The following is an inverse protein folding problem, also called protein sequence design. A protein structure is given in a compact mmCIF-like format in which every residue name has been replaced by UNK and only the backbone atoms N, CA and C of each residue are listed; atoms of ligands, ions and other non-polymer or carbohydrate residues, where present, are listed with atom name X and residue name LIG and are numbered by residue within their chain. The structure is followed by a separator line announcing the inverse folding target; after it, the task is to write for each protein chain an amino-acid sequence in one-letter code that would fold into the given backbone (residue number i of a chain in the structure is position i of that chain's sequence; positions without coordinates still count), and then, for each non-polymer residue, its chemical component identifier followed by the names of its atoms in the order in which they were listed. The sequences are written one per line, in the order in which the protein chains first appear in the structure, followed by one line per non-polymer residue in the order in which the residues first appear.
data_IF_643470185075
#
_entry.id   IF_643470185075
#
_cell.length_a   1.000
_cell.length_b   1.000
_cell.length_c   1.000
_cell.angle_alpha   90.00
_cell.angle_beta   90.00
_cell.angle_gamma   90.00
#
_symmetry.space_group_name_H-M   'P 1'
#
loop_
_entity.id
_entity.type
_entity.pdbx_description
1 polymer ?
#
# COMPACT_ATOMS: atom_id res chain seq x y z
N UNK A 1 -10.33 -20.82 13.76
CA UNK A 1 -11.50 -20.11 13.20
C UNK A 1 -10.99 -18.87 12.23
N UNK A 2 -11.94 -18.65 11.61
CA UNK A 2 -11.78 -17.48 10.33
C UNK A 2 -12.75 -16.38 10.32
N UNK A 3 -12.47 -14.92 10.19
CA UNK A 3 -13.33 -14.36 9.75
C UNK A 3 -13.47 -14.12 8.08
N UNK A 4 -14.56 -13.88 7.76
CA UNK A 4 -14.48 -13.46 6.16
C UNK A 4 -15.72 -11.71 6.26
N UNK A 5 -15.83 -11.31 5.29
CA UNK A 5 -16.71 -10.61 4.97
C UNK A 5 -16.74 -10.13 3.16
N UNK A 6 -17.38 -9.66 3.06
CA UNK A 6 -17.99 -9.12 1.23
C UNK A 6 -18.27 -7.60 1.29
N UNK A 7 -18.16 -7.63 0.66
CA UNK A 7 -18.73 -5.75 -0.48
C UNK A 7 -19.48 -5.64 -1.25
N UNK A 8 -20.43 -5.19 -1.63
CA UNK A 8 -20.53 -5.09 -3.42
C UNK A 8 -21.57 -3.82 -3.29
N UNK A 9 -21.73 -3.30 -4.07
CA UNK A 9 -22.84 -2.05 -4.83
C UNK A 9 -21.65 -0.67 -4.87
N UNK A 10 -22.29 -0.01 -4.15
CA UNK A 10 -22.11 1.61 -3.47
C UNK A 10 -21.18 1.80 -2.73
N UNK A 11 -20.21 2.27 -3.05
CA UNK A 11 -19.37 2.58 -2.21
C UNK A 11 -19.47 3.21 -0.91
N UNK A 12 -20.03 4.05 -0.56
CA UNK A 12 -21.38 4.83 -0.06
C UNK A 12 -22.71 5.12 -0.38
N UNK A 13 -23.18 5.54 0.78
CA UNK A 13 -25.02 5.16 0.67
C UNK A 13 -25.61 6.56 0.18
N UNK A 14 -26.32 6.31 -1.08
CA UNK A 14 -27.37 6.91 -1.73
C UNK A 14 -27.06 8.45 -1.15
N UNK A 15 -26.57 9.43 -0.97
CA UNK A 15 -26.49 10.85 -0.54
C UNK A 15 -26.55 12.00 -1.17
N UNK A 16 -27.44 13.00 -1.04
CA UNK A 16 -27.23 14.40 -2.10
C UNK A 16 -25.74 14.66 -1.91
N UNK A 17 -24.75 14.19 -1.11
CA UNK A 17 -23.63 15.12 -0.81
C UNK A 17 -22.15 13.63 -0.90
N UNK A 18 -23.09 12.56 -1.48
CA UNK A 18 -21.87 11.76 -1.85
C UNK A 18 -22.16 11.19 -3.28
N UNK A 19 -20.34 10.65 -3.69
CA UNK A 19 -20.51 10.39 -4.74
C UNK A 19 -21.13 9.04 -5.43
N UNK A 20 -21.44 8.51 -6.21
CA UNK A 20 -22.05 7.33 -7.01
C UNK A 20 -21.23 5.98 -7.58
N UNK A 21 -20.05 6.67 -6.82
CA UNK A 21 -18.77 5.50 -7.22
C UNK A 21 -19.06 3.88 -6.38
N UNK A 22 -18.51 2.85 -7.43
CA UNK A 22 -19.16 1.66 -7.04
C UNK A 22 -18.17 1.09 -6.16
N UNK A 23 -18.76 0.44 -5.24
CA UNK A 23 -16.71 -0.41 -4.76
C UNK A 23 -16.31 -1.30 -5.08
N UNK A 24 -14.89 -0.70 -4.74
CA UNK A 24 -13.67 -1.41 -5.76
C UNK A 24 -12.21 -2.17 -4.47
N UNK A 25 -11.59 -2.79 -5.68
CA UNK A 25 -10.73 -3.60 -4.33
C UNK A 25 -9.88 -2.64 -3.43
N UNK A 26 -10.11 -1.96 -3.64
CA UNK A 26 -8.96 -0.77 -2.55
C UNK A 26 -10.10 -0.33 -1.46
N UNK A 27 -11.35 -0.33 -1.62
CA UNK A 27 -11.94 -0.03 -0.58
C UNK A 27 -12.44 -1.22 0.41
N UNK A 28 -12.24 -1.94 0.00
CA UNK A 28 -12.15 -3.43 0.94
C UNK A 28 -10.98 -3.83 1.35
N UNK A 29 -9.50 -3.82 0.78
CA UNK A 29 -8.55 -3.41 0.61
C UNK A 29 -8.46 -2.62 2.57
N UNK A 30 -8.62 -1.34 1.87
CA UNK A 30 -8.71 0.09 3.23
C UNK A 30 -9.74 -1.09 4.29
N UNK A 31 -10.52 -1.20 4.46
CA UNK A 31 -11.08 -1.83 5.38
C UNK A 31 -10.54 -3.28 6.24
N UNK A 32 -10.21 -3.58 5.42
CA UNK A 32 -9.10 -5.21 5.94
C UNK A 32 -7.86 -4.83 6.46
N UNK A 33 -7.34 -3.65 5.99
CA UNK A 33 -5.78 -3.23 6.20
C UNK A 33 -6.57 -2.32 8.13
N UNK A 34 -7.31 -1.83 8.12
CA UNK A 34 -7.81 -1.12 9.05
C UNK A 34 -8.00 -2.67 10.30
N UNK A 35 -8.60 -2.90 9.94
CA UNK A 35 -9.35 -4.86 10.84
C UNK A 35 -7.67 -5.00 11.59
N UNK A 36 -7.05 -5.46 10.52
CA UNK A 36 -5.75 -5.84 10.52
C UNK A 36 -4.49 -4.92 11.54
N UNK A 37 -4.80 -3.79 11.31
CA UNK A 37 -4.50 -2.67 11.97
C UNK A 37 -4.80 -2.35 13.70
N UNK A 38 -5.87 -3.05 14.15
CA UNK A 38 -6.57 -3.12 15.53
C UNK A 38 -5.14 -3.58 16.05
N UNK A 39 -4.75 -4.34 15.97
CA UNK A 39 -3.89 -4.88 16.88
C UNK A 39 -2.11 -4.02 16.94
N UNK A 40 -1.84 -2.71 16.56
CA UNK A 40 -0.80 -2.17 16.33
C UNK A 40 -0.32 -2.77 15.36
N UNK A 41 -0.62 -3.36 14.37
CA UNK A 41 0.30 -3.71 13.32
C UNK A 41 0.14 -3.07 12.00
N UNK A 42 -0.68 -1.87 11.96
CA UNK A 42 -0.54 -1.25 11.23
C UNK A 42 0.99 -1.19 9.95
N UNK A 43 0.92 -1.12 8.94
CA UNK A 43 1.99 -0.76 7.91
C UNK A 43 3.19 -2.05 7.71
N UNK A 44 2.81 -3.36 8.45
CA UNK A 44 3.59 -4.36 8.82
C UNK A 44 3.37 -5.46 7.78
N UNK A 45 2.12 -5.32 7.14
CA UNK A 45 1.64 -6.74 6.19
C UNK A 45 1.85 -6.21 4.84
N UNK A 46 2.25 -7.18 3.89
CA UNK A 46 1.94 -7.24 2.77
C UNK A 46 1.14 -7.60 1.77
N UNK A 47 0.85 -7.40 0.61
CA UNK A 47 -0.36 -7.70 0.11
C UNK A 47 0.67 -8.69 -1.45
N UNK A 48 0.35 -9.57 -1.75
CA UNK A 48 0.79 -10.08 -2.73
C UNK A 48 -0.02 -10.55 -3.85
N UNK A 49 0.40 -10.50 -5.24
CA UNK A 49 -0.62 -10.99 -5.86
C UNK A 49 -0.96 -12.27 -6.27
N UNK A 50 -2.22 -13.05 -6.06
CA UNK A 50 -2.21 -14.53 -6.04
C UNK A 50 -3.44 -15.22 -7.22
N UNK A 51 -3.14 -16.27 -7.53
CA UNK A 51 -4.18 -16.60 -8.34
C UNK A 51 -4.70 -18.00 -7.73
N UNK A 52 -6.06 -17.52 -6.72
CA UNK A 52 -6.76 -18.83 -5.81
C UNK A 52 -8.26 -19.05 -6.59
N UNK A 53 -8.35 -20.26 -6.08
CA UNK A 53 -9.50 -20.94 -6.71
C UNK A 53 -10.56 -20.02 -5.95
N UNK A 54 -11.57 -19.23 -6.58
CA UNK A 54 -13.19 -18.41 -6.38
C UNK A 54 -12.84 -17.20 -6.20
N UNK A 55 -11.43 -16.43 -6.57
CA UNK A 55 -11.21 -15.16 -6.91
C UNK A 55 -11.00 -14.97 -8.34
N UNK A 56 -11.08 -13.69 -8.68
CA UNK A 56 -10.75 -13.32 -10.28
C UNK A 56 -9.31 -13.25 -9.73
N UNK A 57 -8.46 -13.81 -11.01
CA UNK A 57 -6.85 -13.68 -10.97
C UNK A 57 -6.52 -12.68 -11.31
N UNK A 58 -6.91 -11.54 -11.94
CA UNK A 58 -5.99 -10.55 -11.92
C UNK A 58 -6.81 -9.24 -10.79
N UNK A 59 -7.68 -9.54 -9.79
CA UNK A 59 -7.65 -8.91 -8.61
C UNK A 59 -7.50 -9.87 -7.63
N UNK A 60 -6.89 -10.55 -7.09
CA UNK A 60 -6.89 -11.18 -5.96
C UNK A 60 -5.44 -10.78 -5.60
N UNK A 61 -5.34 -10.77 -3.82
CA UNK A 61 -4.42 -10.81 -2.96
C UNK A 61 -4.44 -11.41 -1.84
N UNK A 62 -3.16 -12.10 -1.87
CA UNK A 62 -2.96 -12.75 -0.42
C UNK A 62 -2.38 -11.74 0.70
N UNK A 63 -2.67 -12.46 2.17
CA UNK A 63 -2.04 -11.55 2.98
C UNK A 63 -0.68 -11.88 3.56
N UNK A 64 0.23 -11.61 3.58
CA UNK A 64 1.76 -11.89 4.79
C UNK A 64 1.66 -11.61 5.70
N UNK A 65 2.15 -11.41 6.98
CA UNK A 65 2.86 -11.09 7.72
C UNK A 65 4.44 -10.84 7.58
N UNK A 66 4.98 -10.25 8.97
CA UNK A 66 6.73 -9.79 8.57
C UNK A 66 7.36 -11.36 8.58
N UNK A 67 6.64 -12.21 8.79
CA UNK A 67 7.46 -13.42 8.97
C UNK A 67 6.84 -14.70 8.17
N UNK A 68 6.12 -13.71 6.89
CA UNK A 68 5.96 -14.65 5.92
C UNK A 68 5.28 -15.68 6.03
N UNK A 69 4.39 -15.79 6.63
CA UNK A 69 2.98 -16.70 7.03
C UNK A 69 1.74 -16.24 6.21
N UNK A 70 0.88 -16.58 5.96
CA UNK A 70 0.00 -16.14 5.12
C UNK A 70 -1.36 -15.72 6.47
N UNK A 71 -1.99 -14.79 6.51
CA UNK A 71 -2.62 -14.17 7.30
C UNK A 71 -4.37 -14.75 6.53
N UNK A 72 -4.25 -14.23 5.28
CA UNK A 72 -5.49 -14.70 4.79
C UNK A 72 -5.55 -14.25 3.33
N UNK A 73 -6.99 -13.90 2.86
CA UNK A 73 -7.07 -13.42 0.96
C UNK A 73 -7.67 -12.49 0.87
N UNK A 74 -7.47 -11.81 0.35
CA UNK A 74 -8.78 -10.63 -0.36
C UNK A 74 -8.96 -10.43 -1.92
N UNK A 75 -10.24 -10.53 -2.25
CA UNK A 75 -9.98 -10.03 -4.13
C UNK A 75 -11.51 -9.73 -4.46
N UNK A 76 -11.68 -9.84 -5.60
CA UNK A 76 -12.64 -9.71 -6.48
C UNK A 76 -13.18 -11.37 -6.96
N UNK A 77 -14.89 -11.22 -6.27
CA UNK A 77 -15.01 -13.04 -6.37
C UNK A 77 -15.19 -13.35 -8.28
N UNK A 78 -15.15 -14.32 -8.50
CA UNK A 78 -14.46 -14.66 -9.53
C UNK A 78 -15.76 -14.79 -10.85
N UNK A 79 -16.14 -13.91 -12.09
CA UNK A 79 -17.23 -13.95 -12.99
C UNK A 79 -18.06 -14.86 -13.32
N UNK A 80 -17.43 -16.28 -13.31
CA UNK A 80 -18.13 -17.49 -13.67
C UNK A 80 -18.88 -17.82 -12.47
N UNK A 81 -18.49 -17.42 -11.30
CA UNK A 81 -18.91 -17.49 -9.67
C UNK A 81 -20.08 -17.02 -9.62
N UNK A 82 -20.31 -15.53 -9.96
CA UNK A 82 -21.05 -14.32 -9.92
C UNK A 82 -22.16 -14.95 -11.06
N UNK A 83 -21.80 -15.13 -12.18
CA UNK A 83 -22.55 -15.66 -13.14
C UNK A 83 -24.05 -16.77 -12.73
N UNK A 84 -23.29 -18.05 -12.27
CA UNK A 84 -23.88 -19.17 -11.67
C UNK A 84 -25.01 -19.38 -10.64
N UNK A 85 -24.19 -17.36 -9.70
CA UNK A 85 -25.28 -17.18 -8.44
C UNK A 85 -26.02 -15.90 -9.14
N UNK A 86 -26.53 -15.61 -10.24
CA UNK A 86 -26.97 -14.16 -11.13
C UNK A 86 -26.88 -13.14 -10.05
N UNK A 87 -25.55 -12.97 -10.01
CA UNK A 87 -25.07 -11.52 -9.17
C UNK A 87 -25.01 -10.68 -10.34
N UNK A 88 -25.33 -9.75 -10.12
CA UNK A 88 -25.37 -8.66 -11.15
C UNK A 88 -23.92 -7.74 -10.78
N UNK A 89 -23.51 -7.46 -10.20
CA UNK A 89 -22.74 -6.56 -9.47
C UNK A 89 -21.13 -7.29 -9.13
N UNK A 90 -20.29 -6.13 -8.99
CA UNK A 90 -18.96 -6.42 -8.51
C UNK A 90 -18.90 -6.73 -7.50
N UNK A 91 -18.56 -7.70 -7.24
CA UNK A 91 -18.21 -8.42 -5.32
C UNK A 91 -17.21 -8.67 -5.01
N UNK A 92 -16.62 -8.21 -4.05
CA UNK A 92 -15.49 -8.09 -3.22
C UNK A 92 -15.38 -8.81 -2.16
N UNK A 93 -14.75 -10.09 -2.31
CA UNK A 93 -14.55 -10.59 -0.73
C UNK A 93 -13.17 -10.74 0.08
N UNK A 94 -13.04 -11.19 1.47
CA UNK A 94 -11.83 -11.46 2.29
C UNK A 94 -12.19 -12.59 2.81
N UNK A 95 -11.47 -12.84 3.01
CA UNK A 95 -11.10 -14.30 4.31
C UNK A 95 -9.60 -14.03 5.82
N UNK A 96 -9.62 -13.82 6.53
CA UNK A 96 -8.41 -13.96 7.76
C UNK A 96 -8.45 -14.55 8.77
N UNK A 97 -8.03 -14.97 9.03
CA UNK A 97 -7.19 -15.93 10.10
C UNK A 97 -7.54 -15.31 11.22
N UNK A 98 -8.27 -15.80 12.23
CA UNK A 98 -9.28 -14.76 13.33
C UNK A 98 -7.55 -14.89 14.09
N UNK A 99 -6.54 -15.38 14.52
CA UNK A 99 -5.84 -15.65 15.47
C UNK A 99 -4.77 -14.32 15.05
N UNK A 100 -4.68 -14.32 13.49
CA UNK A 100 -4.06 -13.26 13.76
C UNK A 100 -4.24 -11.67 13.64
N UNK A 101 -5.85 -11.42 13.91
CA UNK A 101 -6.39 -10.40 14.33
C UNK A 101 -6.43 -10.14 16.08
N UNK A 102 -6.28 -11.09 16.74
CA UNK A 102 -6.44 -10.95 17.59
C UNK A 102 -4.97 -10.76 18.89
N UNK A 103 -3.84 -10.96 17.93
CA UNK A 103 -2.53 -10.63 18.30
C UNK A 103 -2.17 -8.99 18.34
N UNK A 104 -1.99 -8.09 19.78
CA UNK A 104 -1.72 -6.74 19.43
C UNK A 104 -0.12 -6.65 20.25
N UNK A 105 -0.19 -5.88 19.71
CA UNK A 105 1.55 -5.46 20.02
C UNK A 105 1.09 -3.86 21.12
N UNK A 106 1.54 -3.87 22.57
CA UNK A 106 1.48 -2.88 23.32
C UNK A 106 2.39 -1.78 22.84
N UNK A 107 2.09 -0.37 23.00
CA UNK A 107 2.53 0.77 22.58
C UNK A 107 3.85 0.54 23.34
N UNK A 108 5.03 1.35 22.24
CA UNK A 108 6.03 1.85 23.05
C UNK A 108 6.14 3.03 22.65
N UNK A 109 6.11 4.08 24.01
CA UNK A 109 6.33 5.42 24.07
C UNK A 109 8.15 5.58 23.72
N UNK A 110 7.90 6.49 22.94
CA UNK A 110 9.41 7.21 22.28
C UNK A 110 8.88 8.46 22.77
N UNK A 111 10.11 9.23 22.87
CA UNK A 111 10.32 10.89 23.44
C UNK A 111 10.28 11.49 21.79
N UNK A 112 9.22 12.46 21.93
CA UNK A 112 8.48 13.20 20.58
C UNK A 112 9.83 14.16 20.86
N UNK A 113 9.95 14.33 18.66
CA UNK A 113 11.37 14.94 18.51
C UNK A 113 11.10 16.46 18.88
N UNK A 114 11.51 18.07 19.28
CA UNK A 114 11.40 18.96 19.49
C UNK A 114 12.18 19.63 18.13
N UNK A 115 12.69 18.85 17.69
CA UNK A 115 13.39 19.59 15.66
C UNK A 115 12.26 19.52 15.16
N UNK A 116 12.48 20.55 13.66
CA UNK A 116 10.90 20.48 12.67
C UNK A 116 11.56 19.20 11.86
N UNK A 117 10.57 18.89 11.06
CA UNK A 117 10.27 17.82 10.32
C UNK A 117 10.62 18.11 8.94
N UNK A 118 11.75 17.56 7.87
CA UNK A 118 12.21 17.92 6.84
C UNK A 118 10.98 16.70 5.66
N UNK A 119 10.10 18.02 5.22
CA UNK A 119 9.54 16.72 3.68
C UNK A 119 10.53 17.12 2.08
N UNK A 120 10.48 16.05 1.42
CA UNK A 120 10.71 16.29 -0.17
C UNK A 120 9.98 15.06 -0.80
N UNK A 121 9.87 15.78 -1.59
CA UNK A 121 8.51 14.73 -2.94
C UNK A 121 9.97 14.80 -4.00
N UNK A 122 9.69 13.39 -4.21
CA UNK A 122 10.16 12.58 -6.14
C UNK A 122 9.33 12.04 -6.38
N UNK A 123 9.39 11.83 -7.90
CA UNK A 123 8.85 11.48 -8.87
C UNK A 123 9.47 10.21 -9.47
N UNK A 124 9.12 9.13 -9.66
CA UNK A 124 10.01 7.84 -10.61
C UNK A 124 9.56 7.71 -11.94
N UNK A 125 9.80 7.34 -12.65
CA UNK A 125 9.40 6.52 -13.89
C UNK A 125 9.91 5.26 -13.37
N UNK A 126 8.83 4.14 -13.99
CA UNK A 126 9.47 2.82 -13.69
C UNK A 126 8.55 1.54 -14.16
N UNK A 127 9.39 0.71 -14.15
CA UNK A 127 8.34 -0.44 -15.10
C UNK A 127 6.82 -0.37 -14.38
N UNK A 128 5.55 -0.69 -15.13
CA UNK A 128 4.63 -0.84 -14.71
C UNK A 128 4.00 -2.31 -13.69
N UNK A 129 5.07 -3.13 -14.48
CA UNK A 129 5.12 -4.52 -13.13
C UNK A 129 5.57 -4.30 -11.51
N UNK A 130 6.35 -3.43 -11.61
CA UNK A 130 7.01 -3.12 -10.03
C UNK A 130 5.89 -2.90 -8.85
N UNK A 131 6.01 -3.75 -8.05
CA UNK A 131 4.46 -3.23 -6.86
C UNK A 131 5.31 -1.82 -6.65
N UNK A 132 4.04 -1.16 -5.49
CA UNK A 132 4.30 -0.01 -4.68
C UNK A 132 4.76 -0.22 -3.81
N UNK A 133 4.30 -1.59 -3.37
CA UNK A 133 5.23 -1.75 -1.61
C UNK A 133 6.97 -2.80 -2.03
N UNK A 134 7.19 -2.89 -3.15
CA UNK A 134 8.53 -3.45 -3.55
C UNK A 134 9.60 -1.78 -3.73
N UNK A 135 8.88 -0.87 -3.93
CA UNK A 135 9.44 0.68 -4.26
C UNK A 135 9.29 1.50 -3.03
N UNK A 136 8.26 1.05 -2.30
CA UNK A 136 8.14 1.76 -0.61
C UNK A 136 9.14 1.21 -0.07
N UNK A 137 9.24 -0.26 -0.09
CA UNK A 137 10.37 -1.00 1.26
C UNK A 137 11.64 -0.84 0.44
N UNK A 138 12.15 -0.86 -0.97
CA UNK A 138 13.25 -0.18 -1.08
C UNK A 138 13.84 1.20 -0.96
N UNK A 139 12.57 1.93 -0.76
CA UNK A 139 12.94 3.56 -0.18
C UNK A 139 12.88 3.74 0.96
N UNK A 140 11.85 2.75 1.98
CA UNK A 140 12.90 2.66 3.37
C UNK A 140 14.13 2.16 3.58
N UNK A 141 14.70 1.08 3.05
CA UNK A 141 16.11 1.01 3.53
C UNK A 141 16.66 1.39 2.97
N UNK A 142 16.59 2.35 2.11
CA UNK A 142 17.61 3.50 1.14
C UNK A 142 17.88 4.95 1.85
N UNK A 143 16.54 5.58 2.94
CA UNK A 143 16.22 6.68 3.46
C UNK A 143 16.50 7.45 4.63
N UNK A 144 17.50 5.75 5.49
CA UNK A 144 18.28 6.29 6.50
C UNK A 144 17.53 6.03 7.62
N UNK A 145 17.81 6.53 8.71
CA UNK A 145 17.43 6.09 9.99
C UNK A 145 15.95 7.23 10.46
N UNK A 146 16.22 8.41 10.35
CA UNK A 146 15.41 9.18 10.63
C UNK A 146 14.44 9.48 9.79
N UNK A 147 13.66 8.51 8.95
CA UNK A 147 12.35 8.58 8.07
C UNK A 147 11.18 8.55 8.90
N UNK A 148 10.19 9.65 8.86
CA UNK A 148 9.35 8.67 9.88
C UNK A 148 8.09 8.87 8.92
N UNK A 149 7.98 9.51 7.98
CA UNK A 149 6.95 8.75 7.30
C UNK A 149 6.99 8.91 5.25
N UNK A 150 6.11 8.16 4.65
CA UNK A 150 6.69 7.42 3.51
C UNK A 150 5.26 6.77 2.57
N UNK A 151 5.11 8.24 1.94
CA UNK A 151 3.60 7.98 1.01
C UNK A 151 3.93 7.97 -0.59
N UNK A 152 3.11 6.82 -0.65
CA UNK A 152 2.65 7.27 -2.26
C UNK A 152 1.73 8.10 -2.37
N UNK A 153 1.84 9.20 -3.45
CA UNK A 153 0.77 9.84 -3.26
C UNK A 153 -0.08 10.52 -5.04
N UNK A 154 0.67 9.85 -5.33
CA UNK A 154 0.08 9.90 -7.45
C UNK A 154 0.54 8.72 -7.71
N UNK A 155 0.18 7.80 -8.67
CA UNK A 155 0.41 7.06 -9.80
C UNK A 155 0.07 7.37 -11.34
N UNK A 156 0.93 7.67 -12.07
CA UNK A 156 0.04 8.49 -12.96
C UNK A 156 0.67 7.43 -14.26
N UNK A 157 -0.38 6.75 -15.15
CA UNK A 157 -0.18 6.10 -16.19
C UNK A 157 -1.09 6.87 -17.61
N UNK A 158 -0.71 7.06 -18.62
CA UNK A 158 -0.78 8.13 -19.17
C UNK A 158 0.53 8.58 -20.75
N UNK A 159 -0.97 9.28 -21.69
CA UNK A 159 0.15 9.19 -22.72
C UNK A 159 1.77 9.92 -22.54
N UNK A 160 2.27 10.69 -21.74
CA UNK A 160 3.36 11.68 -21.09
C UNK A 160 4.51 10.49 -20.82
N UNK A 161 4.37 9.11 -20.45
CA UNK A 161 4.63 7.95 -19.81
C UNK A 161 4.72 7.00 -21.01
N UNK A 162 5.75 6.57 -21.59
CA UNK A 162 6.53 5.42 -22.01
C UNK A 162 5.57 4.20 -21.96
N UNK A 163 5.06 3.21 -22.94
CA UNK A 163 4.18 1.88 -22.68
C UNK A 163 4.89 1.03 -21.88
N UNK A 164 3.73 0.74 -20.98
CA UNK A 164 4.57 -0.50 -20.65
C UNK A 164 5.57 0.33 -18.53
N UNK A 165 5.60 1.89 -18.22
CA UNK A 165 6.25 1.79 -17.73
C UNK A 165 5.06 2.93 -16.47
N UNK A 166 5.09 3.53 -15.59
CA UNK A 166 4.40 4.18 -14.61
C UNK A 166 5.36 5.46 -14.14
N UNK A 167 4.96 6.63 -13.68
CA UNK A 167 5.25 7.31 -13.19
C UNK A 167 4.52 7.64 -11.31
N UNK A 168 5.39 7.04 -10.20
CA UNK A 168 4.77 7.35 -9.03
C UNK A 168 5.45 8.57 -8.65
N UNK A 169 4.43 9.27 -7.59
CA UNK A 169 5.32 10.42 -6.87
C UNK A 169 5.39 9.67 -5.24
N UNK A 170 6.70 10.04 -4.76
CA UNK A 170 6.62 9.65 -3.59
C UNK A 170 6.87 10.94 -2.35
N UNK A 171 6.40 11.11 -1.55
CA UNK A 171 6.61 11.72 -0.12
C UNK A 171 6.66 11.42 0.83
N UNK A 172 8.65 11.82 1.28
CA UNK A 172 9.01 11.54 2.84
C UNK A 172 9.67 12.52 3.44
N UNK A 173 9.23 11.92 4.48
CA UNK A 173 9.20 13.04 5.84
C UNK A 173 10.63 12.19 6.76
N UNK A 174 11.30 12.93 6.98
CA UNK A 174 12.38 12.95 8.15
C UNK A 174 12.32 13.95 9.05
N UNK A 175 12.58 13.21 10.27
CA UNK A 175 12.72 13.97 11.42
C UNK A 175 13.83 13.72 12.70
N UNK A 176 14.64 14.70 12.98
CA UNK A 176 15.66 13.70 13.67
C UNK A 176 15.48 14.29 15.23
N UNK A 177 15.95 13.38 16.35
CA UNK A 177 15.53 13.90 17.68
C UNK A 177 16.37 14.49 18.34
N UNK A 178 17.45 15.07 17.83
CA UNK A 178 18.13 15.82 18.85
C UNK A 178 18.66 17.31 18.03
N UNK A 179 18.52 17.18 16.37
CA UNK A 179 18.78 18.19 15.62
C UNK A 179 17.96 18.50 15.16
N UNK A 180 18.42 19.76 14.28
CA UNK A 180 17.77 20.37 12.59
C UNK A 180 17.89 19.27 11.88
N UNK A 181 17.58 18.62 10.64
CA UNK A 181 18.21 18.13 9.49
C UNK A 181 18.77 19.22 8.28
N UNK A 182 20.13 19.14 7.48
CA UNK A 182 20.69 20.30 6.50
C UNK A 182 19.78 19.69 5.26
N UNK A 183 20.10 20.87 4.78
CA UNK A 183 18.98 20.40 3.39
C UNK A 183 20.29 19.89 2.31
N UNK A 184 21.66 19.58 3.06
CA UNK A 184 22.92 18.69 2.02
C UNK A 184 22.97 17.57 2.55
N UNK A 185 22.73 16.85 3.68
CA UNK A 185 21.66 15.78 4.25
C UNK A 185 20.51 14.92 3.62
N UNK A 186 19.81 15.87 3.62
CA UNK A 186 18.38 15.43 2.88
C UNK A 186 18.53 15.06 1.06
N UNK A 187 19.20 16.13 0.64
CA UNK A 187 20.04 16.01 -0.60
C UNK A 187 20.12 14.67 -0.88
N UNK A 188 21.43 14.18 -0.22
CA UNK A 188 22.60 12.74 -0.14
C UNK A 188 21.16 11.69 -0.14
N UNK A 189 20.44 11.73 1.21
CA UNK A 189 19.50 10.51 1.14
C UNK A 189 18.99 10.37 -0.24
N UNK A 190 18.09 11.84 -0.75
CA UNK A 190 17.39 11.52 -1.93
C UNK A 190 17.81 10.96 -2.84
N UNK A 191 19.44 11.56 -3.38
CA UNK A 191 20.43 10.43 -4.39
C UNK A 191 20.50 9.69 -3.93
N UNK A 192 20.64 8.78 -2.76
CA UNK A 192 20.74 7.40 -2.31
C UNK A 192 19.24 6.60 -2.60
N UNK A 193 18.41 7.06 -2.34
CA UNK A 193 17.51 6.71 -2.80
C UNK A 193 16.71 6.33 -4.13
N UNK A 194 17.52 7.27 -4.81
CA UNK A 194 17.45 7.66 -6.50
C UNK A 194 18.00 6.48 -6.77
N UNK A 195 19.48 6.06 -6.81
CA UNK A 195 20.53 5.51 -7.18
C UNK A 195 20.07 3.94 -6.63
N UNK A 196 19.41 3.58 -5.30
CA UNK A 196 18.57 2.50 -5.22
C UNK A 196 17.69 2.16 -6.31
N UNK A 197 16.84 2.37 -6.50
CA UNK A 197 15.20 2.27 -7.20
C UNK A 197 16.09 2.20 -8.89
N UNK A 198 17.13 2.87 -9.26
CA UNK A 198 18.03 2.98 -10.52
C UNK A 198 18.53 1.72 -10.21
N UNK A 199 19.55 1.07 -9.35
CA UNK A 199 20.19 0.28 -9.62
C UNK A 199 18.81 -1.45 -9.71
N UNK A 200 18.21 -1.47 -9.24
CA UNK A 200 17.20 -2.46 -8.49
C UNK A 200 16.24 -2.62 -9.84
N UNK A 201 15.92 -1.57 -9.81
CA UNK A 201 14.62 -1.30 -10.73
C UNK A 201 14.18 -0.80 -12.35
N UNK A 202 15.62 -0.14 -12.49
CA UNK A 202 16.31 0.56 -13.54
C UNK A 202 15.09 2.10 -13.63
N UNK A 203 14.81 2.29 -12.54
CA UNK A 203 14.05 3.47 -12.52
C UNK A 203 14.41 4.76 -12.68
N UNK A 204 13.88 5.99 -13.30
CA UNK A 204 14.64 7.29 -13.89
C UNK A 204 13.79 8.04 -13.23
N UNK A 205 14.65 9.26 -12.29
CA UNK A 205 14.21 10.37 -11.62
C UNK A 205 13.40 10.77 -12.50
N UNK A 206 12.09 11.21 -12.51
CA UNK A 206 11.39 11.90 -13.50
C UNK A 206 11.92 13.60 -13.33
N UNK A 207 12.18 14.40 -14.16
CA UNK A 207 12.74 15.64 -13.92
C UNK A 207 11.56 16.97 -14.31
#
# INVERSE_FOLDING_TARGET
ARVGGLIAGSQLPKSWANGRDQSDFYDLKGDVEVLLGLGGKIGQLSFFPVAECGYHPGQCAEIRNPEGERVGVLGALHPAIQRKLNLDQSIFVFELRLVSLLEARMPQVSALSKYPEVQRDMAIVIDEAVSADSISNLVRASAGEFLTDLRIFDVYQGDAIAKGQKSVALGLTWQHPSRTLSDEEITTIIGNCVNALQEQFNADLRK
#
